data_IF_807408983249
#
_entry.id   IF_807408983249
#
_cell.length_a   1.000
_cell.length_b   1.000
_cell.length_c   1.000
_cell.angle_alpha   90.00
_cell.angle_beta   90.00
_cell.angle_gamma   90.00
#
_symmetry.space_group_name_H-M   'P 1'
#
loop_
_entity.id
_entity.type
_entity.pdbx_description
1 polymer ?
#
# COMPACT_ATOMS: atom_id res chain seq x y z
N UNK A 1 -33.13 -9.91 -6.01
CA UNK A 1 -32.25 -9.47 -6.44
C UNK A 1 -32.05 -7.88 -5.82
N UNK A 2 -31.01 -7.29 -5.33
CA UNK A 2 -30.95 -6.36 -4.24
C UNK A 2 -29.40 -5.71 -4.92
N UNK A 3 -29.47 -4.15 -4.46
CA UNK A 3 -27.82 -3.77 -4.70
C UNK A 3 -27.41 -4.23 -3.09
N UNK A 4 -25.98 -4.54 -3.69
CA UNK A 4 -25.04 -4.95 -2.78
C UNK A 4 -25.03 -4.11 -1.33
N UNK A 5 -24.99 -2.73 -1.70
CA UNK A 5 -25.13 -2.33 -0.33
C UNK A 5 -25.69 -2.21 0.39
N UNK A 6 -27.12 -2.68 0.27
CA UNK A 6 -28.15 -2.62 0.84
C UNK A 6 -28.42 -4.40 1.61
N UNK A 7 -27.35 -5.18 0.99
CA UNK A 7 -27.38 -6.55 1.31
C UNK A 7 -26.45 -6.12 2.20
N UNK A 8 -25.30 -5.86 1.70
CA UNK A 8 -24.02 -5.95 3.29
C UNK A 8 -24.68 -5.02 4.84
N UNK A 9 -25.26 -4.13 4.13
CA UNK A 9 -26.21 -2.95 5.30
C UNK A 9 -26.87 -3.68 6.68
N UNK A 10 -27.83 -5.11 5.73
CA UNK A 10 -28.52 -5.88 6.52
C UNK A 10 -27.82 -6.39 7.22
N UNK A 11 -26.79 -7.08 6.20
CA UNK A 11 -25.99 -8.39 7.16
C UNK A 11 -24.98 -7.96 8.68
N UNK A 12 -24.48 -6.61 8.06
CA UNK A 12 -23.63 -6.41 9.41
C UNK A 12 -24.35 -5.46 10.24
N UNK A 13 -26.21 -5.20 9.97
CA UNK A 13 -26.83 -4.34 10.84
C UNK A 13 -25.63 -2.39 10.92
N UNK A 14 -25.73 -1.83 8.91
CA UNK A 14 -24.24 -0.80 9.57
C UNK A 14 -25.69 -0.34 8.59
N UNK A 15 -25.56 1.06 8.37
CA UNK A 15 -26.06 2.39 7.51
C UNK A 15 -25.83 1.99 6.42
N UNK A 16 -26.70 2.07 5.07
CA UNK A 16 -26.74 2.04 4.24
C UNK A 16 -25.59 3.05 3.37
N UNK A 17 -24.72 3.70 3.84
CA UNK A 17 -23.92 4.94 3.46
C UNK A 17 -22.44 4.19 4.28
N UNK A 18 -22.39 3.65 5.52
CA UNK A 18 -21.36 3.17 5.98
C UNK A 18 -20.67 1.77 4.79
N UNK A 19 -22.11 1.30 4.65
CA UNK A 19 -21.94 -0.02 3.64
C UNK A 19 -21.41 0.26 2.51
N UNK A 20 -21.73 1.12 1.22
CA UNK A 20 -21.05 2.00 0.34
C UNK A 20 -19.69 1.96 0.41
N UNK A 21 -19.77 2.94 2.14
CA UNK A 21 -18.02 3.48 2.08
C UNK A 21 -17.42 2.66 2.09
N UNK A 22 -17.29 1.15 2.86
CA UNK A 22 -17.08 -0.06 2.88
C UNK A 22 -16.99 -1.12 1.62
N UNK A 23 -17.41 -0.79 0.52
CA UNK A 23 -17.43 -1.35 -0.90
C UNK A 23 -15.96 -0.63 -1.57
N UNK A 24 -16.65 0.63 -1.22
CA UNK A 24 -15.80 1.92 -1.90
C UNK A 24 -14.11 1.77 -1.03
N UNK A 25 -13.93 1.35 0.17
CA UNK A 25 -12.79 1.35 0.47
C UNK A 25 -12.17 -0.23 -0.08
N UNK A 26 -13.04 -0.94 -0.51
CA UNK A 26 -12.83 -2.01 -1.26
C UNK A 26 -12.20 -3.53 -0.05
N UNK A 27 -13.14 -3.13 0.82
CA UNK A 27 -12.76 -4.22 2.23
C UNK A 27 -13.88 -5.29 1.73
N UNK A 28 -14.42 -5.22 0.95
CA UNK A 28 -15.76 -6.22 0.93
C UNK A 28 -15.52 -7.36 -0.31
N UNK A 29 -15.81 -8.70 0.14
CA UNK A 29 -15.53 -9.59 -0.97
C UNK A 29 -16.65 -10.61 -0.89
N UNK A 30 -17.52 -11.15 -1.63
CA UNK A 30 -18.59 -12.61 -1.78
C UNK A 30 -17.62 -13.60 -2.52
N UNK A 31 -17.74 -14.54 -2.30
CA UNK A 31 -16.94 -15.71 -3.04
C UNK A 31 -15.59 -15.68 -3.24
N UNK A 32 -14.69 -15.00 -2.44
CA UNK A 32 -13.60 -14.68 -2.40
C UNK A 32 -13.56 -13.94 -4.06
N UNK A 33 -14.36 -12.85 -4.00
CA UNK A 33 -14.05 -11.89 -5.08
C UNK A 33 -14.62 -10.89 -4.78
N UNK A 34 -13.12 -10.29 -4.68
CA UNK A 34 -13.65 -8.25 -4.10
C UNK A 34 -14.87 -7.61 -5.00
N UNK A 35 -15.54 -7.15 -4.40
CA UNK A 35 -16.99 -6.53 -4.55
C UNK A 35 -16.49 -4.78 -4.54
N UNK A 36 -16.68 -4.26 -5.43
CA UNK A 36 -16.56 -3.00 -6.63
C UNK A 36 -17.40 -1.67 -6.78
N UNK A 37 -18.30 -2.57 -7.22
CA UNK A 37 -19.49 -1.53 -7.72
C UNK A 37 -20.23 -1.87 -6.19
N UNK A 38 -20.75 -0.51 -5.23
CA UNK A 38 -21.92 -1.02 -4.01
C UNK A 38 -23.05 -0.93 -4.98
N UNK A 39 -23.48 -0.42 -6.06
CA UNK A 39 -24.86 -0.63 -6.90
C UNK A 39 -25.13 -1.75 -7.67
N UNK A 40 -23.86 -2.88 -7.24
CA UNK A 40 -24.12 -3.97 -8.27
C UNK A 40 -25.61 -5.11 -7.61
N UNK A 41 -25.96 -5.31 -8.47
CA UNK A 41 -27.20 -6.16 -8.27
C UNK A 41 -27.23 -7.97 -7.90
N UNK A 42 -27.06 -8.32 -6.81
CA UNK A 42 -26.90 -9.23 -6.36
C UNK A 42 -27.77 -10.19 -5.68
N UNK A 43 -27.41 -11.75 -5.63
CA UNK A 43 -28.74 -11.87 -4.93
C UNK A 43 -28.84 -11.84 -3.21
N UNK A 44 -30.03 -11.60 -2.90
CA UNK A 44 -30.07 -11.45 -1.31
C UNK A 44 -29.62 -12.21 -0.54
N UNK A 45 -29.43 -13.37 -0.76
CA UNK A 45 -28.77 -14.50 -0.51
C UNK A 45 -26.99 -14.44 -0.38
N UNK A 46 -26.55 -13.22 -0.48
CA UNK A 46 -24.96 -13.45 -0.95
C UNK A 46 -24.65 -12.89 0.52
N UNK A 47 -23.35 -13.61 0.73
CA UNK A 47 -22.56 -13.93 2.12
C UNK A 47 -21.77 -12.46 1.53
N UNK A 48 -21.42 -11.84 2.37
CA UNK A 48 -20.45 -10.43 2.31
C UNK A 48 -18.88 -11.17 3.58
N UNK A 49 -18.07 -11.37 3.10
CA UNK A 49 -16.91 -10.93 3.81
C UNK A 49 -16.24 -9.75 3.87
N UNK A 50 -16.16 -9.05 5.19
CA UNK A 50 -15.58 -7.58 5.59
C UNK A 50 -13.99 -8.27 6.24
N UNK A 51 -13.11 -7.37 4.95
CA UNK A 51 -11.60 -7.16 6.21
C UNK A 51 -11.48 -5.86 7.11
N UNK A 52 -12.01 -6.87 8.31
CA UNK A 52 -11.60 -5.74 9.18
C UNK A 52 -10.04 -4.70 9.00
N UNK A 53 -10.19 -3.39 9.15
CA UNK A 53 -8.78 -2.85 9.15
C UNK A 53 -8.22 -2.70 10.47
N UNK A 54 -7.31 -3.24 10.55
CA UNK A 54 -6.27 -3.23 12.07
C UNK A 54 -6.55 -1.51 12.56
N UNK A 55 -5.73 -1.03 13.13
CA UNK A 55 -5.40 0.01 13.39
C UNK A 55 -3.61 0.67 13.43
N UNK A 56 -3.09 1.32 13.25
CA UNK A 56 -1.96 1.54 12.59
C UNK A 56 -0.94 0.90 14.20
N UNK A 57 0.29 0.50 14.10
CA UNK A 57 0.93 0.46 15.35
C UNK A 57 2.02 1.60 15.25
N UNK A 58 2.09 1.76 16.73
CA UNK A 58 3.54 2.42 17.03
C UNK A 58 4.92 1.48 16.84
N UNK A 59 5.79 1.53 16.03
CA UNK A 59 6.99 1.42 15.64
C UNK A 59 8.16 2.19 16.70
N UNK A 60 8.21 3.06 16.73
CA UNK A 60 9.11 4.32 17.19
C UNK A 60 8.42 5.81 17.01
N UNK A 61 8.36 6.71 18.63
CA UNK A 61 8.56 7.61 19.02
C UNK A 61 9.14 8.52 19.39
N UNK A 62 9.41 9.71 19.35
CA UNK A 62 9.98 10.32 20.47
C UNK A 62 9.64 12.05 19.96
N UNK A 63 10.09 12.79 20.35
CA UNK A 63 9.91 14.38 20.04
C UNK A 63 9.65 15.01 19.04
N UNK A 64 9.92 13.93 17.64
CA UNK A 64 10.85 14.67 16.26
C UNK A 64 9.97 13.83 15.28
N UNK A 65 9.57 13.00 15.70
CA UNK A 65 9.07 12.01 14.84
C UNK A 65 8.06 10.38 15.18
N UNK A 66 7.14 10.29 14.79
CA UNK A 66 6.16 9.00 15.54
C UNK A 66 6.37 8.28 13.69
N UNK A 67 6.97 7.00 13.84
CA UNK A 67 7.02 5.88 12.60
C UNK A 67 6.31 4.68 13.24
N UNK A 68 4.84 5.17 12.14
CA UNK A 68 3.45 4.02 12.49
C UNK A 68 3.85 2.54 10.97
N UNK A 69 3.38 1.36 11.49
CA UNK A 69 3.35 0.28 10.80
C UNK A 69 1.66 0.51 10.16
N UNK A 70 1.53 0.84 9.09
CA UNK A 70 0.31 1.42 8.53
C UNK A 70 -0.05 -0.07 8.00
N UNK A 71 -1.20 -0.45 8.74
CA UNK A 71 -1.87 -1.99 7.65
C UNK A 71 -2.45 -1.20 6.30
N UNK A 72 -2.88 -2.48 5.74
CA UNK A 72 -3.51 -2.24 4.82
C UNK A 72 -4.74 -1.75 4.32
N UNK A 73 -5.44 -1.12 3.54
CA UNK A 73 -6.63 -0.27 3.54
C UNK A 73 -6.85 1.08 4.06
N UNK A 74 -6.10 1.08 5.52
CA UNK A 74 -5.89 2.22 5.96
C UNK A 74 -5.35 3.75 5.28
N UNK A 75 -5.68 4.66 5.35
CA UNK A 75 -5.25 5.87 4.36
C UNK A 75 -4.67 6.75 5.14
N UNK A 76 -3.23 7.13 4.92
CA UNK A 76 -2.36 7.69 5.26
C UNK A 76 -3.02 8.97 5.80
N UNK A 77 -3.46 9.89 5.04
CA UNK A 77 -4.04 11.12 5.17
C UNK A 77 -5.07 10.98 6.89
N UNK A 78 -5.69 10.35 6.82
CA UNK A 78 -6.52 10.16 7.63
C UNK A 78 -5.97 9.81 9.10
N UNK A 79 -5.25 8.85 9.28
CA UNK A 79 -4.20 8.45 9.90
C UNK A 79 -3.15 10.10 11.06
N UNK A 80 -3.26 10.55 9.97
CA UNK A 80 -2.18 12.04 10.33
C UNK A 80 -3.35 13.25 10.67
N UNK A 81 -4.16 13.06 10.33
CA UNK A 81 -5.90 14.14 10.91
C UNK A 81 -6.06 13.08 11.68
N UNK A 82 -6.21 12.08 12.30
CA UNK A 82 -6.74 11.86 13.24
C UNK A 82 -5.91 11.76 14.65
N UNK A 83 -4.36 11.71 14.54
CA UNK A 83 -3.28 12.09 15.42
C UNK A 83 -2.90 13.70 15.53
N UNK A 84 -3.36 14.16 14.56
CA UNK A 84 -3.04 15.70 14.63
C UNK A 84 -4.79 16.55 15.19
N UNK A 85 -5.68 15.33 15.73
CA UNK A 85 -6.86 15.66 17.17
C UNK A 85 -5.60 15.95 18.34
N UNK A 86 -4.78 15.18 18.72
CA UNK A 86 -4.33 15.67 19.67
C UNK A 86 -3.03 16.38 19.84
N UNK A 87 -2.22 16.46 18.61
CA UNK A 87 -0.89 17.37 18.46
C UNK A 87 -1.39 17.74 16.87
N UNK A 88 -1.52 18.72 16.74
CA UNK A 88 -1.65 20.07 15.66
C UNK A 88 -0.43 19.92 14.71
N UNK A 89 0.72 19.53 15.66
CA UNK A 89 2.36 19.79 15.06
C UNK A 89 2.45 18.52 13.78
N UNK A 90 1.45 17.40 14.32
CA UNK A 90 1.71 15.80 13.49
C UNK A 90 1.47 16.43 11.87
N UNK A 91 2.60 15.77 11.66
CA UNK A 91 2.21 16.22 9.53
C UNK A 91 3.03 14.71 9.10
N UNK A 92 1.90 14.39 8.06
CA UNK A 92 2.93 13.30 6.94
C UNK A 92 4.12 13.57 6.81
N UNK A 93 5.22 12.88 6.57
CA UNK A 93 6.42 12.82 6.01
C UNK A 93 6.63 12.30 4.59
N UNK A 94 5.62 11.34 4.67
CA UNK A 94 5.55 10.06 3.41
C UNK A 94 3.96 9.39 3.58
N UNK A 95 3.91 9.05 2.08
CA UNK A 95 2.51 8.71 1.52
C UNK A 95 2.34 6.81 1.53
N UNK A 96 1.92 6.03 2.05
CA UNK A 96 1.52 4.89 1.32
C UNK A 96 0.47 4.86 0.19
N UNK A 97 0.26 4.09 -0.55
CA UNK A 97 -0.87 4.03 -1.22
C UNK A 97 -1.86 2.86 -0.20
N UNK A 98 -3.41 3.17 -0.63
CA UNK A 98 -4.27 2.46 0.48
C UNK A 98 -4.20 1.05 0.82
N UNK A 99 -3.65 0.37 -0.34
CA UNK A 99 -3.51 -1.20 -0.18
C UNK A 99 -2.13 -1.25 0.40
N UNK A 100 -0.96 -0.70 0.51
CA UNK A 100 0.22 -0.90 0.82
C UNK A 100 0.33 -0.68 2.21
N UNK A 101 1.02 -1.51 2.72
CA UNK A 101 1.18 -1.99 4.29
C UNK A 101 2.12 -1.22 4.68
N UNK A 102 2.99 -1.05 5.76
CA UNK A 102 4.47 -1.17 6.78
C UNK A 102 4.46 0.85 6.74
N UNK A 103 5.71 1.15 6.60
CA UNK A 103 6.30 1.85 7.48
C UNK A 103 5.58 3.48 6.76
N UNK A 104 5.22 3.76 7.72
CA UNK A 104 4.43 5.43 7.64
C UNK A 104 4.95 6.20 8.54
N UNK A 105 5.63 7.34 8.09
CA UNK A 105 6.40 8.19 8.92
C UNK A 105 5.76 10.28 9.41
N UNK A 106 5.47 10.42 10.36
CA UNK A 106 4.97 11.52 10.29
C UNK A 106 6.53 12.55 11.62
N UNK A 107 6.04 13.56 11.17
CA UNK A 107 6.89 15.00 11.99
C UNK A 107 6.13 15.19 12.75
N UNK A 108 6.42 15.34 14.50
CA UNK A 108 5.91 15.86 15.35
C UNK A 108 6.23 17.64 15.42
N UNK A 109 7.34 18.07 14.89
CA UNK A 109 7.25 19.42 14.74
C UNK A 109 7.84 20.03 13.35
N UNK A 110 8.35 21.21 13.16
CA UNK A 110 8.31 21.79 11.82
C UNK A 110 9.94 21.96 11.68
N UNK A 111 10.79 21.93 12.82
CA UNK A 111 12.24 21.63 12.39
C UNK A 111 12.12 20.63 11.60
N UNK A 112 12.18 19.57 12.73
CA UNK A 112 12.18 18.01 11.91
C UNK A 112 11.69 17.72 10.81
N UNK A 113 10.43 18.06 10.36
CA UNK A 113 9.41 18.12 9.27
C UNK A 113 10.63 18.89 8.00
N UNK A 114 10.85 20.10 8.06
CA UNK A 114 11.74 20.67 7.21
C UNK A 114 13.15 19.58 6.67
N UNK A 115 14.35 19.26 7.81
CA UNK A 115 14.97 18.62 7.15
C UNK A 115 14.41 17.10 6.93
N UNK A 116 13.71 16.55 7.36
CA UNK A 116 12.90 15.34 6.71
C UNK A 116 12.51 15.83 4.74
N UNK A 117 11.96 16.84 4.91
CA UNK A 117 11.30 17.05 3.41
C UNK A 117 12.71 16.93 2.47
N UNK A 118 13.61 18.08 2.83
CA UNK A 118 15.30 18.64 2.27
C UNK A 118 15.43 16.70 2.25
N UNK A 119 15.73 16.09 2.53
CA UNK A 119 16.42 14.27 2.31
C UNK A 119 15.23 13.58 1.23
N UNK A 120 13.92 13.91 1.22
CA UNK A 120 13.39 13.35 0.73
C UNK A 120 13.37 13.81 -0.92
N UNK A 121 13.22 15.23 -0.71
CA UNK A 121 13.56 16.18 -2.63
C UNK A 121 15.39 15.77 -2.94
N UNK A 122 15.83 15.27 -1.67
CA UNK A 122 17.22 14.91 -2.39
C UNK A 122 17.70 13.63 -2.43
N UNK A 123 16.53 12.47 -2.70
CA UNK A 123 16.58 11.34 -2.73
C UNK A 123 17.36 10.58 -1.68
N UNK A 124 17.67 11.26 -1.12
CA UNK A 124 18.47 10.34 0.19
C UNK A 124 17.68 9.53 1.07
N UNK A 125 16.48 9.60 1.31
CA UNK A 125 15.27 8.45 2.14
C UNK A 125 15.62 7.18 0.94
N UNK A 126 16.42 6.17 2.02
CA UNK A 126 16.34 4.34 1.74
C UNK A 126 14.68 4.35 2.32
N UNK A 127 14.84 3.41 1.14
CA UNK A 127 12.84 3.09 1.32
C UNK A 127 12.94 1.61 0.51
N UNK A 128 13.23 0.21 1.24
CA UNK A 128 12.70 -1.03 1.35
C UNK A 128 11.65 -1.30 1.10
N UNK A 129 11.05 -2.22 0.27
CA UNK A 129 9.61 -2.79 0.14
C UNK A 129 9.71 -4.70 0.14
N UNK A 130 8.59 -5.33 0.16
CA UNK A 130 8.57 -6.36 -0.34
C UNK A 130 7.47 -6.59 -0.67
N UNK A 131 7.58 -7.17 -2.03
CA UNK A 131 6.19 -7.37 -2.91
C UNK A 131 6.24 -9.08 -3.12
N UNK A 132 5.12 -9.31 -3.28
CA UNK A 132 4.71 -10.56 -4.03
C UNK A 132 4.62 -10.35 -5.68
N UNK A 133 4.95 -10.98 -6.40
CA UNK A 133 4.96 -10.35 -7.81
C UNK A 133 4.26 -12.05 -8.52
N UNK A 134 3.66 -11.60 -9.46
CA UNK A 134 3.05 -12.55 -10.51
C UNK A 134 4.49 -13.04 -11.32
N UNK A 135 4.62 -14.29 -11.57
CA UNK A 135 5.21 -15.16 -12.35
C UNK A 135 7.11 -15.24 -11.75
N UNK A 136 7.79 -15.85 -12.06
CA UNK A 136 9.35 -15.78 -11.80
C UNK A 136 10.21 -15.00 -12.12
N UNK A 137 10.33 -13.88 -11.50
CA UNK A 137 12.11 -13.28 -11.41
C UNK A 137 13.14 -14.00 -11.34
N UNK A 138 13.51 -14.04 -11.98
CA UNK A 138 15.01 -14.91 -11.79
C UNK A 138 16.18 -14.10 -11.50
N UNK A 139 16.27 -13.04 -11.86
CA UNK A 139 17.58 -12.39 -11.95
C UNK A 139 16.74 -10.24 -11.12
N UNK A 140 17.93 -9.81 -10.63
CA UNK A 140 17.35 -8.61 -10.37
C UNK A 140 17.10 -7.99 -11.80
N UNK A 141 16.29 -7.23 -11.40
CA UNK A 141 15.55 -6.03 -12.54
C UNK A 141 15.93 -4.75 -12.13
N UNK A 142 16.40 -3.80 -12.96
CA UNK A 142 16.23 -2.08 -12.67
C UNK A 142 15.38 -1.46 -13.78
N UNK A 143 14.52 -0.79 -13.32
CA UNK A 143 13.48 0.00 -14.20
C UNK A 143 13.98 1.86 -13.95
N UNK A 144 14.10 2.28 -14.96
CA UNK A 144 14.15 3.39 -15.14
C UNK A 144 13.06 4.19 -15.92
N UNK A 145 12.06 4.37 -15.74
CA UNK A 145 11.15 4.85 -16.35
C UNK A 145 10.41 6.12 -16.07
N UNK A 146 10.43 7.18 -16.79
CA UNK A 146 9.67 8.59 -16.20
C UNK A 146 8.40 8.29 -16.13
N UNK A 147 7.38 8.56 -14.96
CA UNK A 147 6.00 8.43 -14.79
C UNK A 147 5.12 9.76 -14.87
N UNK A 148 4.12 9.38 -15.03
CA UNK A 148 2.94 10.65 -15.39
C UNK A 148 1.72 9.99 -14.26
N UNK A 149 1.31 11.10 -13.47
CA UNK A 149 0.15 10.28 -12.50
C UNK A 149 -1.19 11.64 -12.97
N UNK A 150 -2.23 10.87 -13.27
CA UNK A 150 -3.61 11.73 -13.41
C UNK A 150 -4.47 11.12 -12.40
N UNK A 151 -4.92 12.48 -11.87
CA UNK A 151 -6.02 12.05 -10.56
C UNK A 151 -7.31 12.14 -11.23
N UNK A 152 -8.27 11.59 -11.06
CA UNK A 152 -9.33 11.48 -11.03
C UNK A 152 -10.59 11.21 -9.77
N UNK A 153 -11.59 11.60 -9.97
CA UNK A 153 -12.61 11.58 -9.09
C UNK A 153 -12.84 9.62 -8.39
N UNK A 154 -12.22 9.22 -8.50
CA UNK A 154 -11.88 7.63 -8.54
C UNK A 154 -10.23 7.63 -7.70
N UNK A 155 -9.98 8.18 -7.59
CA UNK A 155 -8.52 7.85 -7.31
C UNK A 155 -7.02 8.17 -8.15
N UNK A 156 -6.10 8.18 -8.00
CA UNK A 156 -4.74 8.26 -9.24
C UNK A 156 -4.39 7.13 -9.90
N UNK A 157 -3.97 7.49 -11.15
CA UNK A 157 -3.35 6.79 -12.07
C UNK A 157 -2.38 6.55 -12.43
N UNK A 158 -1.26 5.97 -12.36
CA UNK A 158 0.04 6.50 -12.96
C UNK A 158 0.54 5.51 -14.22
N UNK A 159 1.10 6.30 -15.03
CA UNK A 159 1.57 5.51 -16.16
C UNK A 159 3.18 6.16 -16.51
N UNK A 160 3.93 5.26 -17.36
CA UNK A 160 5.01 5.67 -18.30
C UNK A 160 4.64 6.35 -19.03
N UNK A 161 5.98 7.40 -19.29
CA UNK A 161 5.20 8.77 -19.87
C UNK A 161 6.74 9.42 -20.04
N UNK A 162 7.35 8.43 -21.19
CA UNK A 162 8.54 9.03 -21.90
C UNK A 162 8.94 10.55 -21.97
N UNK A 163 8.15 11.10 -22.43
CA UNK A 163 8.02 12.59 -22.54
C UNK A 163 7.65 13.99 -21.35
N UNK A 164 6.57 13.30 -21.05
CA UNK A 164 6.51 14.36 -19.99
C UNK A 164 6.33 13.82 -18.46
N UNK A 165 7.09 12.39 -18.58
CA UNK A 165 7.07 11.69 -16.90
C UNK A 165 7.95 12.39 -15.95
N UNK A 166 7.89 11.92 -14.46
CA UNK A 166 8.57 12.46 -13.54
C UNK A 166 9.98 11.31 -13.64
N UNK A 167 11.07 11.07 -13.31
CA UNK A 167 12.38 10.84 -12.69
C UNK A 167 11.94 9.50 -11.98
N UNK A 168 11.70 8.18 -12.39
CA UNK A 168 11.40 6.97 -11.53
C UNK A 168 12.37 5.81 -11.41
N UNK A 169 13.21 5.40 -10.06
CA UNK A 169 13.93 4.58 -10.54
C UNK A 169 13.57 2.99 -9.56
N UNK A 170 13.30 2.25 -9.68
CA UNK A 170 13.04 1.05 -9.04
C UNK A 170 13.84 -0.30 -9.33
N UNK A 171 14.63 -0.89 -8.28
CA UNK A 171 15.03 -2.00 -8.05
C UNK A 171 14.46 -2.93 -7.49
N UNK A 172 14.54 -4.52 -8.46
CA UNK A 172 13.65 -5.46 -7.28
C UNK A 172 14.83 -6.92 -7.75
N UNK A 173 14.67 -7.23 -6.60
CA UNK A 173 15.64 -8.63 -6.10
C UNK A 173 15.14 -10.13 -6.06
N UNK A 174 15.06 -11.02 -6.49
CA UNK A 174 14.34 -12.00 -6.11
C UNK A 174 14.82 -12.53 -4.84
N UNK A 175 13.99 -13.05 -3.84
CA UNK A 175 14.23 -13.34 -2.91
C UNK A 175 13.32 -14.77 -2.47
N UNK A 176 12.38 -15.39 -2.92
CA UNK A 176 11.89 -16.35 -2.74
C UNK A 176 11.31 -16.83 -3.37
N UNK A 177 11.24 -18.04 -4.76
CA UNK A 177 9.85 -18.43 -5.80
C UNK A 177 9.58 -19.61 -5.19
N UNK A 178 8.07 -19.32 -5.09
CA UNK A 178 7.27 -20.40 -5.13
C UNK A 178 5.26 -20.52 -6.42
N UNK A 179 5.89 -21.89 -7.04
CA UNK A 179 5.05 -21.95 -7.78
C UNK A 179 5.10 -21.02 -8.59
N UNK A 180 3.79 -19.74 -9.06
CA UNK A 180 4.22 -18.68 -10.22
C UNK A 180 4.07 -17.75 -9.95
N UNK A 181 5.06 -17.61 -8.77
CA UNK A 181 5.10 -15.94 -7.78
C UNK A 181 6.57 -16.50 -7.19
N UNK A 182 6.89 -14.68 -7.21
CA UNK A 182 8.25 -14.29 -6.58
C UNK A 182 8.31 -13.40 -5.45
N UNK A 183 8.73 -13.81 -4.21
CA UNK A 183 8.80 -12.69 -3.16
C UNK A 183 10.46 -11.73 -3.89
N UNK A 184 10.04 -10.90 -4.10
CA UNK A 184 11.31 -9.43 -4.56
C UNK A 184 11.12 -8.83 -3.24
N UNK A 185 12.25 -8.32 -2.98
CA UNK A 185 12.84 -7.18 -2.22
C UNK A 185 12.88 -5.76 -3.39
N UNK A 186 12.67 -5.11 -3.34
CA UNK A 186 12.25 -3.41 -4.02
C UNK A 186 13.16 -2.55 -3.47
N UNK A 187 13.73 -1.85 -4.04
CA UNK A 187 14.47 -0.33 -3.54
C UNK A 187 13.77 0.63 -4.21
N UNK A 188 13.75 1.62 -3.76
CA UNK A 188 13.83 2.92 -4.90
C UNK A 188 14.24 4.20 -4.11
N UNK A 189 14.67 4.61 -5.21
CA UNK A 189 15.31 6.16 -5.25
C UNK A 189 14.03 6.81 -4.84
N UNK A 190 13.17 6.72 -5.78
CA UNK A 190 12.42 8.21 -5.70
C UNK A 190 10.74 7.55 -5.49
N UNK A 191 9.89 8.37 -5.44
CA UNK A 191 8.51 8.24 -4.52
C UNK A 191 7.41 8.50 -5.46
N UNK A 192 7.18 8.48 -6.81
CA UNK A 192 6.39 8.94 -7.66
C UNK A 192 4.46 7.56 -7.18
N UNK A 193 3.53 8.36 -7.19
CA UNK A 193 2.72 7.34 -6.73
C UNK A 193 2.21 5.91 -7.64
N UNK A 194 1.88 5.37 -7.27
CA UNK A 194 2.21 4.07 -7.81
C UNK A 194 3.39 3.39 -8.79
N UNK A 195 4.49 4.35 -8.16
CA UNK A 195 5.65 3.48 -8.67
C UNK A 195 6.01 2.43 -8.89
N UNK A 196 6.57 1.33 -8.36
CA UNK A 196 6.66 0.33 -8.18
C UNK A 196 5.51 -0.75 -8.55
N UNK A 197 4.22 -0.46 -8.42
CA UNK A 197 3.37 -0.91 -8.84
C UNK A 197 2.78 -1.03 -10.73
N UNK A 198 3.42 0.36 -11.75
CA UNK A 198 3.52 0.42 -12.29
C UNK A 198 4.70 -0.26 -12.64
N UNK A 199 5.87 0.03 -12.53
CA UNK A 199 7.30 -0.42 -13.22
C UNK A 199 7.34 -1.55 -13.18
N UNK A 200 6.74 -2.63 -12.06
CA UNK A 200 7.03 -3.82 -12.55
C UNK A 200 5.59 -4.80 -13.07
N UNK A 201 4.37 -3.94 -13.01
CA UNK A 201 3.22 -4.51 -14.37
C UNK A 201 4.08 -4.06 -15.82
N UNK A 202 4.64 -3.14 -15.88
CA UNK A 202 5.24 -3.14 -16.93
C UNK A 202 6.23 -3.60 -17.83
N UNK A 203 7.32 -4.13 -16.47
CA UNK A 203 8.49 -5.20 -17.11
C UNK A 203 7.60 -6.87 -16.92
N UNK A 204 6.14 -7.19 -16.74
CA UNK A 204 5.99 -8.36 -16.48
C UNK A 204 5.77 -8.89 -15.13
N UNK A 205 6.25 -8.23 -14.36
CA UNK A 205 6.05 -8.98 -13.04
C UNK A 205 5.38 -8.29 -12.09
N UNK A 206 3.79 -8.06 -12.43
CA UNK A 206 3.28 -7.37 -11.85
C UNK A 206 2.72 -7.94 -10.23
N UNK A 207 2.37 -7.09 -9.26
CA UNK A 207 2.56 -7.49 -7.96
C UNK A 207 1.19 -7.79 -8.05
N UNK A 208 1.05 -9.17 -7.25
CA UNK A 208 -0.06 -9.87 -6.81
C UNK A 208 -1.02 -9.05 -5.65
N UNK A 209 -2.39 -9.63 -6.42
CA UNK A 209 -3.26 -8.98 -5.79
C UNK A 209 -3.66 -7.19 -6.98
N UNK A 210 -2.87 -6.91 -7.63
CA UNK A 210 -3.13 -5.69 -8.07
C UNK A 210 -3.96 -6.00 -9.45
N UNK A 211 -5.17 -5.57 -9.26
CA UNK A 211 -6.25 -5.71 -9.95
C UNK A 211 -6.55 -4.05 -10.80
N UNK A 212 -5.11 -3.19 -10.72
CA UNK A 212 -5.22 -2.10 -11.49
C UNK A 212 -4.21 -1.96 -12.75
N UNK A 213 -2.97 -2.58 -12.16
CA UNK A 213 -1.56 -2.69 -12.97
C UNK A 213 -1.76 -3.72 -13.77
N UNK A 214 -1.71 -5.21 -12.72
CA UNK A 214 -1.25 -6.29 -12.99
C UNK A 214 -2.56 -7.28 -13.21
N UNK A 215 -3.66 -6.84 -13.35
CA UNK A 215 -4.46 -7.63 -13.25
C UNK A 215 -4.90 -9.19 -12.84
N UNK A 216 -3.96 -8.80 -11.47
CA UNK A 216 -4.03 -10.32 -10.79
C UNK A 216 -4.92 -9.62 -9.32
N UNK A 217 -5.65 -10.53 -8.83
CA UNK A 217 -6.70 -10.43 -8.31
C UNK A 217 -6.70 -11.16 -6.58
N UNK A 218 -6.23 -10.82 -5.59
CA UNK A 218 -6.25 -10.80 -4.08
C UNK A 218 -6.88 -10.68 -3.12
N UNK A 219 -7.12 -10.68 -1.89
CA UNK A 219 -7.69 -10.33 -0.89
C UNK A 219 -7.10 -9.00 -1.02
N UNK A 220 -5.41 -7.93 -1.32
CA UNK A 220 -5.13 -6.91 -1.33
C UNK A 220 -3.75 -6.79 -2.33
N UNK A 221 -3.70 -5.81 -2.56
CA UNK A 221 -2.12 -5.73 -3.49
C UNK A 221 -0.93 -6.00 -2.40
N UNK A 222 0.01 -7.15 -2.62
CA UNK A 222 0.57 -7.74 -1.39
C UNK A 222 1.78 -7.04 -1.63
N UNK A 223 2.19 -5.61 -1.56
CA UNK A 223 3.50 -4.76 -1.47
C UNK A 223 3.17 -3.90 -0.04
N UNK A 224 4.18 -4.10 0.47
CA UNK A 224 4.53 -3.79 1.84
C UNK A 224 5.97 -3.37 2.28
N UNK A 225 5.97 -1.65 2.67
CA UNK A 225 6.84 -0.81 2.99
C UNK A 225 7.43 -0.98 4.17
N UNK A 226 8.37 -1.92 4.51
CA UNK A 226 9.79 -2.88 5.16
C UNK A 226 10.10 -1.73 6.43
N UNK A 227 11.17 -0.75 5.41
CA UNK A 227 12.07 -0.45 6.02
C UNK A 227 12.20 1.26 5.39
N UNK A 228 12.45 2.42 5.91
CA UNK A 228 13.04 3.42 5.71
C UNK A 228 14.23 4.23 6.79
N UNK A 229 14.77 4.29 6.27
CA UNK A 229 15.70 5.23 6.50
C UNK A 229 16.57 6.71 6.38
N UNK A 230 15.90 7.51 6.99
CA UNK A 230 16.26 8.97 6.89
C UNK A 230 16.57 9.39 8.32
N UNK A 231 17.35 10.69 8.09
CA UNK A 231 18.53 11.55 9.05
C UNK A 231 19.06 10.69 9.52
N UNK A 232 19.55 9.57 9.81
CA UNK A 232 20.01 8.21 10.13
C UNK A 232 19.28 7.33 10.74
N UNK A 233 18.15 7.63 11.08
CA UNK A 233 17.40 7.21 11.53
C UNK A 233 16.45 5.75 10.85
N UNK A 234 16.56 4.28 11.53
CA UNK A 234 16.04 3.44 10.48
C UNK A 234 14.52 2.79 11.24
N UNK A 235 13.90 2.82 10.49
CA UNK A 235 12.26 2.22 11.37
C UNK A 235 12.04 0.99 10.46
N UNK A 236 11.68 0.04 10.65
CA UNK A 236 11.05 -1.65 10.30
C UNK A 236 9.94 -1.86 10.75
N UNK A 237 9.18 -2.68 9.96
CA UNK A 237 7.82 -3.04 9.96
C UNK A 237 8.01 -4.35 9.41
N UNK A 238 7.89 -5.18 10.22
CA UNK A 238 7.97 -7.02 9.86
C UNK A 238 6.88 -7.07 8.99
N UNK A 239 6.55 -7.87 7.97
CA UNK A 239 5.94 -8.94 6.67
C UNK A 239 4.57 -9.29 7.86
N UNK A 240 3.26 -8.50 7.03
CA UNK A 240 2.30 -9.41 7.91
C UNK A 240 2.14 -10.64 7.62
N UNK A 241 1.60 -11.41 8.32
CA UNK A 241 1.16 -12.87 8.71
C UNK A 241 0.46 -13.49 7.21
N UNK A 242 0.06 -12.75 6.41
CA UNK A 242 -0.53 -12.93 4.94
C UNK A 242 0.77 -13.25 3.73
N UNK A 243 1.66 -12.80 4.44
CA UNK A 243 2.46 -12.71 3.36
C UNK A 243 3.49 -14.39 3.75
N UNK A 244 3.39 -14.89 4.46
CA UNK A 244 3.81 -15.89 5.61
C UNK A 244 2.75 -17.22 5.10
N UNK A 245 1.85 -16.48 4.70
CA UNK A 245 0.64 -18.12 4.32
C UNK A 245 0.86 -18.07 2.86
N UNK A 246 1.87 -17.22 1.98
CA UNK A 246 1.92 -17.51 0.56
C UNK A 246 3.78 -18.34 0.69
N UNK A 247 4.75 -17.94 1.46
CA UNK A 247 5.79 -18.28 1.44
C UNK A 247 6.54 -18.82 2.69
N UNK A 248 7.15 -19.46 3.34
CA UNK A 248 7.99 -19.85 4.09
C UNK A 248 9.06 -18.52 4.29
N UNK A 249 8.73 -17.69 4.75
CA UNK A 249 9.14 -16.37 5.19
C UNK A 249 10.94 -16.25 6.33
N UNK A 250 12.19 -16.05 5.86
CA UNK A 250 12.80 -15.48 6.71
C UNK A 250 12.49 -14.82 7.85
N UNK A 251 13.00 -15.29 9.34
CA UNK A 251 12.76 -14.73 10.57
C UNK A 251 13.17 -13.42 10.51
N UNK A 252 14.31 -13.14 10.13
CA UNK A 252 14.32 -11.57 10.06
C UNK A 252 13.25 -10.63 9.27
N UNK A 253 12.37 -11.00 8.46
CA UNK A 253 11.12 -10.47 7.54
C UNK A 253 9.91 -10.07 8.74
N UNK A 254 9.70 -11.76 9.71
CA UNK A 254 8.47 -11.54 10.65
C UNK A 254 8.94 -10.80 11.87
N UNK A 255 9.47 -10.24 12.62
CA UNK A 255 10.27 -9.65 13.90
C UNK A 255 10.41 -8.21 13.40
#
# INVERSE_FOLDING_TARGET
MLQAYKILAKQEGISNNEAKALIDAGVVSAKGEKIVIARALMSEKTEFKLIRIEKPRIIYEDNNIIALNKPAFAVSEKIAENLAKSDKNITLLNRLDKETSGVLLLAKNEEFRAKAIAQFKACRVKKTYYAILVGILAEDLDIDLPLSTIKTKSGAFSKIDLKNGKTAITHASPLLCEGKKTLAKIEIETGRTHQIRVHLAHAGYGVYGDSKYAKSTAKRVFLHSYETEILGLKFRAALTKDFGAIFELPSELTH
#
